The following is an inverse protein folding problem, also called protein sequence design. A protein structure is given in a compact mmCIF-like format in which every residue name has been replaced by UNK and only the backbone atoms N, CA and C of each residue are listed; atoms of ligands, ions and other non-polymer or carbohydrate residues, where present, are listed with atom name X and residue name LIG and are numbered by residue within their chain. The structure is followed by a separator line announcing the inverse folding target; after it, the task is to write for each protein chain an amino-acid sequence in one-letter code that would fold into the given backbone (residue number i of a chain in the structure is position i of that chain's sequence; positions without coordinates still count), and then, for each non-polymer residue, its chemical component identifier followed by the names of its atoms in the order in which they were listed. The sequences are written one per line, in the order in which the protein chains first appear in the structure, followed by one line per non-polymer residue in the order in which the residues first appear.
data_IF_013111645560
#
_entry.id   IF_013111645560
#
_cell.length_a   1.000
_cell.length_b   1.000
_cell.length_c   1.000
_cell.angle_alpha   90.00
_cell.angle_beta   90.00
_cell.angle_gamma   90.00
#
_symmetry.space_group_name_H-M   'P 1'
#
loop_
_entity.id
_entity.type
_entity.pdbx_description
1 polymer ?
#
# COMPACT_ATOMS: atom_id res chain seq x y z
N UNK A 1 18.70 15.06 23.28
CA UNK A 1 17.72 15.91 23.30
C UNK A 1 16.83 15.53 21.94
N UNK A 2 15.51 15.49 23.41
CA UNK A 2 14.21 14.81 22.72
C UNK A 2 13.61 15.46 21.59
N UNK A 3 12.85 14.50 20.70
CA UNK A 3 12.47 14.59 19.34
C UNK A 3 11.51 15.57 19.47
N UNK A 4 11.42 16.62 18.53
CA UNK A 4 10.27 17.35 18.98
C UNK A 4 8.48 17.02 18.75
N UNK A 5 7.59 17.19 19.39
CA UNK A 5 6.48 16.20 19.18
C UNK A 5 6.00 16.69 17.89
N UNK A 6 5.40 15.95 17.46
CA UNK A 6 4.56 16.11 15.66
C UNK A 6 3.20 16.60 16.37
N UNK A 7 2.81 18.15 16.57
CA UNK A 7 1.68 18.64 16.02
C UNK A 7 1.02 18.58 14.32
N UNK A 8 0.31 17.48 14.47
CA UNK A 8 -0.41 17.04 12.93
C UNK A 8 -1.73 18.27 13.13
N UNK A 9 -1.99 18.83 11.91
CA UNK A 9 -2.98 19.89 11.32
C UNK A 9 -3.92 19.38 11.57
N UNK A 10 -5.64 19.64 11.90
CA UNK A 10 -6.50 19.35 11.66
C UNK A 10 -6.72 19.47 10.42
N UNK A 11 -8.14 18.81 9.74
CA UNK A 11 -8.73 18.64 8.58
C UNK A 11 -9.41 19.98 8.28
N UNK A 12 -9.42 20.30 7.06
CA UNK A 12 -9.98 21.26 6.27
C UNK A 12 -11.16 21.85 6.63
N UNK A 13 -11.94 23.05 7.06
CA UNK A 13 -13.01 23.17 7.79
C UNK A 13 -13.97 22.49 6.99
N UNK A 14 -13.63 22.96 5.29
CA UNK A 14 -14.65 22.53 3.99
C UNK A 14 -14.99 21.76 4.02
N UNK A 15 -14.86 20.12 4.77
CA UNK A 15 -15.34 18.83 4.52
C UNK A 15 -16.81 19.00 5.21
N UNK A 16 -17.73 18.50 4.47
CA UNK A 16 -19.55 18.04 4.56
C UNK A 16 -19.53 17.11 5.93
N UNK A 17 -19.47 18.00 7.08
CA UNK A 17 -19.11 16.43 8.14
C UNK A 17 -20.33 15.96 8.32
N UNK A 18 -20.07 14.23 7.95
CA UNK A 18 -21.42 13.52 8.29
C UNK A 18 -21.37 13.58 9.50
N UNK A 19 -22.49 13.74 10.06
CA UNK A 19 -23.46 13.58 11.37
C UNK A 19 -23.08 11.40 12.03
N UNK A 20 -22.06 11.59 12.14
CA UNK A 20 -22.05 9.71 12.48
C UNK A 20 -20.35 9.44 12.64
N UNK A 21 -20.09 8.69 13.08
CA UNK A 21 -18.47 8.25 13.76
C UNK A 21 -18.82 7.40 12.15
N UNK A 22 -17.44 7.65 11.11
CA UNK A 22 -16.86 7.12 10.08
C UNK A 22 -16.24 6.14 10.39
N UNK A 23 -16.81 4.79 9.80
CA UNK A 23 -17.08 3.62 9.32
C UNK A 23 -15.40 3.53 8.75
N UNK A 24 -14.58 2.29 9.49
CA UNK A 24 -13.17 1.85 9.01
C UNK A 24 -13.31 0.65 8.15
N UNK A 25 -12.29 0.99 7.00
CA UNK A 25 -12.08 -0.48 6.27
C UNK A 25 -11.25 -1.35 6.59
N UNK A 26 -10.48 -2.20 5.63
CA UNK A 26 -9.46 -2.91 5.59
C UNK A 26 -8.78 -2.87 4.53
N UNK A 27 -7.72 -2.74 4.81
CA UNK A 27 -6.55 -2.48 3.87
C UNK A 27 -6.22 -3.67 2.91
N UNK A 28 -5.84 -3.39 2.07
CA UNK A 28 -5.53 -4.52 0.60
C UNK A 28 -4.31 -5.86 0.96
N UNK A 29 -3.35 -5.59 2.14
CA UNK A 29 -2.76 -6.09 2.60
C UNK A 29 -3.60 -7.21 3.53
N UNK A 30 -5.07 -6.67 4.31
CA UNK A 30 -5.35 -7.91 4.83
C UNK A 30 -6.18 -8.44 4.30
N UNK A 31 -7.29 -7.76 3.23
CA UNK A 31 -8.08 -8.39 2.12
C UNK A 31 -7.33 -9.71 1.59
N UNK A 32 -5.89 -9.27 1.57
CA UNK A 32 -5.20 -10.89 0.53
C UNK A 32 -4.83 -11.46 1.48
N UNK A 33 -4.37 -11.38 2.70
CA UNK A 33 -4.10 -12.39 4.01
C UNK A 33 -5.45 -13.26 3.66
N UNK A 34 -6.61 -12.45 4.23
CA UNK A 34 -7.94 -13.41 4.36
C UNK A 34 -7.96 -14.34 2.84
N UNK A 35 -8.42 -13.74 2.02
CA UNK A 35 -8.14 -14.41 0.77
C UNK A 35 -7.18 -15.88 0.83
N UNK A 36 -5.55 -15.35 0.97
CA UNK A 36 -4.46 -16.34 0.77
C UNK A 36 -5.09 -17.62 2.05
N UNK A 37 -5.10 -17.07 2.90
CA UNK A 37 -5.64 -17.53 4.39
C UNK A 37 -6.99 -18.79 4.16
N UNK A 38 -7.89 -18.21 3.23
CA UNK A 38 -8.93 -18.94 2.66
C UNK A 38 -9.15 -20.14 1.83
N UNK A 39 -7.77 -20.08 0.60
CA UNK A 39 -7.66 -20.59 -0.51
C UNK A 39 -6.53 -21.44 -0.18
N UNK A 40 -5.70 -21.67 1.23
CA UNK A 40 -5.09 -22.25 2.00
C UNK A 40 -5.62 -23.48 2.39
N UNK A 41 -6.93 -22.64 3.18
CA UNK A 41 -7.69 -23.98 4.55
C UNK A 41 -8.53 -24.69 2.52
N UNK A 42 -9.17 -23.76 1.75
CA UNK A 42 -9.37 -24.85 0.58
C UNK A 42 -9.06 -25.89 0.05
N UNK A 43 -7.53 -26.15 -0.07
CA UNK A 43 -6.97 -26.33 -0.79
C UNK A 43 -6.44 -27.80 0.22
N UNK A 44 -6.39 -27.38 1.47
CA UNK A 44 -5.78 -28.12 2.88
C UNK A 44 -7.05 -29.55 2.89
N UNK A 45 -8.06 -28.72 3.04
CA UNK A 45 -10.07 -29.53 3.51
C UNK A 45 -9.87 -29.65 2.09
N UNK A 46 -10.39 -29.84 0.60
CA UNK A 46 -11.04 -29.83 -0.11
C UNK A 46 -11.94 -29.35 -0.26
N UNK A 47 -12.24 -27.97 0.52
CA UNK A 47 -14.00 -27.39 0.34
C UNK A 47 -13.82 -26.19 0.70
N UNK A 48 -14.59 -25.91 0.04
CA UNK A 48 -14.55 -24.26 -0.61
C UNK A 48 -15.14 -23.43 0.30
N UNK A 49 -14.31 -22.20 1.42
CA UNK A 49 -15.02 -21.44 2.18
C UNK A 49 -15.46 -20.32 2.13
N UNK A 50 -16.47 -20.19 2.56
CA UNK A 50 -17.23 -18.90 2.71
C UNK A 50 -16.98 -17.96 3.47
N UNK A 51 -16.22 -18.24 5.24
CA UNK A 51 -15.84 -17.31 5.51
C UNK A 51 -14.43 -17.50 5.90
N UNK A 52 -13.31 -15.94 6.72
CA UNK A 52 -12.46 -16.88 7.17
C UNK A 52 -12.37 -15.88 8.58
N UNK A 53 -11.17 -16.03 9.13
CA UNK A 53 -10.57 -15.23 10.15
C UNK A 53 -9.29 -15.11 10.18
N UNK A 54 -8.80 -13.52 10.06
CA UNK A 54 -7.40 -13.11 10.14
C UNK A 54 -6.86 -12.41 11.37
N UNK A 55 -5.78 -12.85 11.72
CA UNK A 55 -5.24 -11.87 12.73
C UNK A 55 -4.66 -10.81 12.32
N UNK A 56 -4.41 -9.78 12.82
CA UNK A 56 -4.13 -8.17 12.28
C UNK A 56 -3.17 -8.02 12.84
N UNK A 57 -2.09 -7.38 12.60
CA UNK A 57 -0.71 -6.84 12.74
C UNK A 57 -0.79 -6.71 14.75
N UNK A 58 -1.64 -6.47 15.37
CA UNK A 58 -2.22 -5.79 16.64
C UNK A 58 -2.55 -6.79 17.37
N UNK A 59 -2.89 -8.32 16.80
CA UNK A 59 -3.31 -9.79 17.31
C UNK A 59 -4.76 -9.51 17.57
N UNK A 60 -5.85 -8.75 16.47
CA UNK A 60 -7.28 -8.67 16.56
C UNK A 60 -7.20 -9.40 16.02
N UNK A 61 -7.86 -10.68 15.87
CA UNK A 61 -8.69 -11.58 15.00
C UNK A 61 -10.27 -10.80 14.43
N UNK A 62 -10.57 -10.63 13.37
CA UNK A 62 -11.27 -10.25 11.92
C UNK A 62 -11.97 -11.56 11.40
N UNK A 63 -13.14 -11.52 11.11
CA UNK A 63 -13.61 -12.57 10.25
C UNK A 63 -13.95 -11.34 8.75
N UNK A 64 -13.86 -12.32 7.65
CA UNK A 64 -14.19 -12.02 6.36
C UNK A 64 -14.70 -12.47 6.17
N UNK A 65 -15.90 -12.39 4.98
CA UNK A 65 -16.44 -13.14 3.93
C UNK A 65 -16.06 -13.59 2.86
N UNK A 66 -15.80 -14.82 2.46
CA UNK A 66 -15.50 -15.13 0.96
C UNK A 66 -16.29 -15.58 0.22
N UNK A 67 -15.98 -14.19 -0.87
CA UNK A 67 -17.01 -14.00 -1.89
C UNK A 67 -16.71 -15.35 -3.13
N UNK A 68 -15.74 -15.92 -3.32
CA UNK A 68 -15.69 -16.53 -4.42
C UNK A 68 -14.36 -17.53 -3.61
N UNK A 69 -14.47 -18.87 -3.72
CA UNK A 69 -13.88 -20.23 -3.41
C UNK A 69 -13.92 -21.41 -4.03
N UNK A 70 -13.21 -21.22 -5.57
CA UNK A 70 -13.13 -22.50 -6.25
C UNK A 70 -11.93 -23.33 -5.65
N UNK A 71 -12.32 -24.76 -6.10
CA UNK A 71 -11.20 -25.44 -5.71
C UNK A 71 -11.17 -26.95 -6.47
N UNK A 72 -9.67 -26.82 -6.67
CA UNK A 72 -9.31 -28.05 -7.55
C UNK A 72 -8.71 -29.22 -6.80
N UNK A 73 -8.07 -30.24 -7.20
CA UNK A 73 -7.18 -31.32 -7.14
C UNK A 73 -5.66 -30.82 -6.33
N UNK A 74 -4.95 -29.38 -6.95
CA UNK A 74 -3.80 -29.53 -6.95
C UNK A 74 -3.61 -27.54 -6.65
N UNK A 75 -4.93 -26.82 -6.67
CA UNK A 75 -4.69 -25.51 -6.62
C UNK A 75 -6.28 -25.00 -5.86
N UNK A 76 -6.38 -23.88 -5.12
CA UNK A 76 -7.71 -23.45 -4.72
C UNK A 76 -7.50 -22.10 -5.23
N UNK A 77 -8.90 -20.88 -5.41
CA UNK A 77 -8.68 -19.73 -5.40
C UNK A 77 -10.05 -19.35 -4.96
N UNK A 78 -9.41 -18.30 -3.84
CA UNK A 78 -10.27 -17.63 -2.83
C UNK A 78 -10.45 -16.02 -2.87
N UNK A 79 -11.38 -15.71 -3.27
CA UNK A 79 -11.57 -13.70 -3.16
C UNK A 79 -12.47 -13.56 -2.25
N UNK A 80 -11.75 -12.43 -2.05
CA UNK A 80 -12.14 -10.97 -0.62
C UNK A 80 -12.40 -9.74 -1.41
N UNK A 81 -13.51 -9.23 -1.11
CA UNK A 81 -14.29 -7.48 -1.43
C UNK A 81 -13.34 -6.84 -0.71
N UNK A 82 -12.58 -6.05 -1.13
CA UNK A 82 -11.94 -5.54 -0.35
C UNK A 82 -12.75 -4.25 0.16
N UNK A 83 -13.44 -4.00 1.62
CA UNK A 83 -14.21 -2.46 1.92
C UNK A 83 -13.62 -2.14 2.85
N UNK A 84 -13.50 -0.34 1.94
CA UNK A 84 -12.42 0.80 2.39
C UNK A 84 -13.23 1.75 3.68
N UNK A 85 -14.44 0.85 4.01
CA UNK A 85 -15.66 1.97 4.67
C UNK A 85 -16.04 3.35 4.30
N UNK A 86 -15.66 4.34 5.04
CA UNK A 86 -16.05 5.51 4.39
C UNK A 86 -14.36 6.36 4.14
N UNK A 87 -13.55 5.90 4.00
CA UNK A 87 -12.69 6.19 2.98
C UNK A 87 -12.87 6.78 1.46
N UNK A 88 -12.50 7.47 0.99
CA UNK A 88 -12.91 7.80 -0.51
C UNK A 88 -11.46 6.80 -0.98
N UNK A 89 -10.92 5.24 -1.27
CA UNK A 89 -10.03 4.70 -1.68
C UNK A 89 -10.41 4.13 -3.04
N UNK A 90 -9.27 4.07 -3.57
CA UNK A 90 -9.46 3.86 -5.07
C UNK A 90 -9.70 2.42 -4.88
N UNK A 91 -9.10 1.46 -4.39
CA UNK A 91 -9.04 0.47 -3.86
C UNK A 91 -10.44 -0.37 -3.23
N UNK A 92 -11.47 0.30 -2.92
CA UNK A 92 -12.61 -0.01 -2.70
C UNK A 92 -13.10 -0.84 -3.70
N UNK A 93 -14.24 -1.73 -2.84
CA UNK A 93 -14.91 -3.04 -4.03
C UNK A 93 -13.78 -3.59 -4.97
N UNK A 94 -12.54 -3.48 -4.72
CA UNK A 94 -11.63 -4.45 -5.52
C UNK A 94 -11.27 -5.99 -4.82
N UNK A 95 -11.32 -6.97 -6.04
CA UNK A 95 -11.18 -8.15 -5.68
C UNK A 95 -9.95 -8.42 -5.61
N UNK A 96 -9.74 -8.82 -4.28
CA UNK A 96 -8.09 -9.82 -4.01
C UNK A 96 -8.58 -11.01 -3.69
N UNK A 97 -7.67 -11.53 -4.85
CA UNK A 97 -7.87 -12.51 -5.34
C UNK A 97 -6.53 -13.50 -5.12
N UNK A 98 -6.33 -14.72 -4.15
CA UNK A 98 -5.48 -15.09 -3.35
C UNK A 98 -5.66 -17.38 -4.53
N UNK A 99 -4.49 -17.38 -5.29
CA UNK A 99 -4.31 -18.56 -6.09
C UNK A 99 -3.63 -19.32 -4.86
N UNK A 100 -3.35 -20.67 -4.52
CA UNK A 100 -2.86 -20.89 -3.90
C UNK A 100 -2.54 -22.52 -4.27
N UNK A 101 -0.85 -23.42 -4.24
CA UNK A 101 -0.80 -24.63 -4.77
C UNK A 101 0.35 -24.99 -3.53
N UNK A 102 0.31 -25.96 -3.89
CA UNK A 102 1.24 -26.97 -2.81
C UNK A 102 2.66 -27.00 -4.01
N UNK A 103 3.65 -26.73 -3.32
CA UNK A 103 5.06 -27.21 -3.71
C UNK A 103 5.71 -28.10 -2.59
N UNK A 104 6.67 -28.73 -3.78
CA UNK A 104 7.97 -29.49 -3.56
C UNK A 104 8.47 -29.73 -2.27
N UNK A 105 8.55 -28.16 -2.19
CA UNK A 105 9.92 -28.30 -0.99
C UNK A 105 9.41 -26.70 0.43
N UNK A 106 9.46 -27.03 1.05
CA UNK A 106 8.90 -26.47 2.36
C UNK A 106 9.42 -24.77 1.83
N UNK A 107 7.89 -24.03 3.28
CA UNK A 107 8.25 -22.40 3.20
C UNK A 107 7.33 -22.11 2.23
N UNK A 108 6.95 -20.68 2.02
CA UNK A 108 6.27 -20.09 1.03
C UNK A 108 6.57 -19.03 0.37
N UNK A 109 6.25 -19.50 -1.07
CA UNK A 109 6.94 -18.32 -2.01
C UNK A 109 5.28 -17.89 -1.92
N UNK A 110 5.74 -16.31 -2.47
CA UNK A 110 5.15 -15.20 -3.00
C UNK A 110 4.84 -14.00 -4.17
N UNK A 111 3.97 -14.67 -4.77
CA UNK A 111 4.17 -13.90 -6.58
C UNK A 111 2.99 -12.80 -6.11
N UNK A 112 2.94 -12.05 -7.15
CA UNK A 112 2.05 -10.71 -7.83
C UNK A 112 1.42 -11.56 -9.35
N UNK A 113 0.16 -11.48 -9.50
CA UNK A 113 -0.46 -11.93 -10.54
C UNK A 113 -1.08 -10.56 -11.06
N UNK A 114 -2.12 -10.68 -11.82
CA UNK A 114 -3.12 -9.71 -12.70
C UNK A 114 -3.52 -8.58 -11.64
N UNK A 115 -2.93 -7.22 -11.94
CA UNK A 115 -3.26 -6.33 -11.48
C UNK A 115 -2.45 -5.62 -9.91
N UNK A 116 -1.59 -6.94 -10.02
CA UNK A 116 -0.80 -6.33 -8.71
C UNK A 116 0.96 -5.53 -9.58
N UNK A 117 1.17 -4.47 -9.04
CA UNK A 117 2.47 -3.65 -9.41
C UNK A 117 3.15 -4.76 -9.37
N UNK A 118 4.27 -4.00 -10.71
CA UNK A 118 5.75 -4.86 -10.54
C UNK A 118 6.03 -3.71 -9.96
N UNK A 119 7.67 -3.68 -9.21
CA UNK A 119 8.76 -2.87 -8.70
C UNK A 119 9.63 -2.38 -9.61
N UNK A 120 9.47 -1.25 -10.50
CA UNK A 120 10.62 -0.50 -11.64
C UNK A 120 11.99 0.64 -10.68
N UNK A 121 11.63 1.09 -9.90
CA UNK A 121 12.31 1.68 -9.39
C UNK A 121 12.95 1.34 -8.00
N UNK A 122 13.78 1.23 -7.50
CA UNK A 122 14.41 1.51 -5.90
C UNK A 122 13.41 2.59 -5.07
N UNK A 123 13.69 2.66 -3.95
CA UNK A 123 13.32 3.56 -2.36
C UNK A 123 12.30 2.86 -1.66
N UNK A 124 11.33 1.88 -2.25
CA UNK A 124 10.35 1.52 -1.52
C UNK A 124 10.44 0.65 -0.89
N UNK A 125 11.79 -0.19 -0.43
CA UNK A 125 12.17 -1.05 0.55
C UNK A 125 11.69 -2.78 -0.55
N UNK A 126 11.50 -2.30 -1.31
CA UNK A 126 10.92 -3.75 -2.68
C UNK A 126 11.95 -4.11 -3.00
N UNK A 127 12.29 -5.46 -3.87
CA UNK A 127 12.72 -6.01 -4.50
C UNK A 127 12.78 -5.17 -6.24
N UNK A 128 13.29 -4.53 -7.27
CA UNK A 128 13.27 -4.20 -8.74
C UNK A 128 12.83 -5.30 -9.44
N UNK A 129 11.80 -5.62 -10.01
CA UNK A 129 11.39 -6.76 -10.34
C UNK A 129 10.27 -7.43 -10.03
N UNK A 130 10.36 -7.31 -8.74
CA UNK A 130 9.10 -8.29 -8.04
C UNK A 130 7.72 -7.51 -7.68
N UNK A 131 6.83 -8.11 -7.27
CA UNK A 131 5.88 -7.86 -6.79
C UNK A 131 5.83 -6.52 -6.03
N UNK A 132 4.76 -5.65 -6.46
CA UNK A 132 4.34 -4.70 -5.49
C UNK A 132 3.78 -4.98 -3.85
N UNK A 133 3.88 -5.91 -2.99
CA UNK A 133 3.40 -6.63 -2.11
C UNK A 133 4.60 -6.08 -1.11
N UNK A 134 4.00 -5.11 0.31
CA UNK A 134 4.62 -4.47 1.49
C UNK A 134 5.22 -5.64 2.38
N UNK A 135 6.40 -5.15 3.06
CA UNK A 135 6.70 -6.06 4.54
C UNK A 135 5.44 -6.49 4.98
N UNK A 136 4.85 -5.88 5.38
CA UNK A 136 3.89 -6.15 6.61
C UNK A 136 2.66 -6.95 5.89
N UNK A 137 1.71 -6.49 4.78
CA UNK A 137 1.22 -7.43 4.09
C UNK A 137 2.23 -9.34 3.21
N UNK A 138 3.65 -8.87 3.94
CA UNK A 138 4.14 -10.33 2.87
C UNK A 138 3.96 -10.85 4.34
N UNK A 139 3.99 -10.43 5.15
CA UNK A 139 3.96 -11.26 6.62
C UNK A 139 3.09 -11.51 7.40
N UNK A 140 1.92 -11.11 7.19
CA UNK A 140 0.16 -11.35 7.58
C UNK A 140 -0.26 -12.36 7.07
N UNK A 141 0.11 -12.37 5.29
CA UNK A 141 -0.24 -13.66 5.03
C UNK A 141 0.88 -15.09 5.07
N UNK A 142 1.84 -14.81 5.64
CA UNK A 142 2.45 -15.66 5.78
C UNK A 142 2.02 -16.31 7.67
N UNK A 143 2.14 -15.38 8.38
CA UNK A 143 1.32 -15.98 9.64
C UNK A 143 -0.45 -16.13 9.18
N UNK A 144 -0.98 -16.07 8.53
CA UNK A 144 -2.54 -16.47 8.78
C UNK A 144 -2.36 -17.79 7.75
N UNK A 145 -1.29 -18.09 6.66
CA UNK A 145 -0.94 -18.84 5.78
C UNK A 145 -0.38 -20.18 7.17
N UNK A 146 0.20 -19.51 8.22
CA UNK A 146 0.99 -20.57 9.22
C UNK A 146 0.34 -21.31 10.14
N UNK A 147 -0.79 -20.43 10.45
CA UNK A 147 -2.12 -21.03 10.90
C UNK A 147 -2.99 -22.16 10.58
N UNK A 148 -2.95 -22.81 9.42
CA UNK A 148 -3.42 -23.51 8.57
C UNK A 148 -2.47 -24.61 8.39
N UNK A 149 -1.42 -24.30 7.79
CA UNK A 149 -0.48 -25.14 7.11
C UNK A 149 1.30 -25.20 8.19
N UNK A 150 1.63 -25.67 8.47
CA UNK A 150 3.35 -25.81 8.96
C UNK A 150 3.68 -25.50 7.95
N UNK A 151 4.34 -24.42 7.66
CA UNK A 151 5.16 -24.49 6.90
C UNK A 151 6.86 -24.61 6.15
N UNK A 152 6.90 -25.01 7.99
CA UNK A 152 8.51 -25.69 7.99
C UNK A 152 8.05 -27.24 7.37
N UNK A 153 6.80 -27.70 7.34
CA UNK A 153 6.71 -28.88 6.64
C UNK A 153 6.63 -29.22 4.97
N UNK A 154 5.44 -27.99 4.51
CA UNK A 154 4.92 -27.92 3.66
C UNK A 154 5.21 -26.74 3.06
N UNK A 155 5.34 -27.02 1.67
CA UNK A 155 5.43 -25.64 0.61
C UNK A 155 4.39 -25.38 -0.02
N UNK A 156 4.01 -23.88 -0.10
CA UNK A 156 3.04 -23.17 -0.70
C UNK A 156 3.59 -22.15 -1.52
N UNK A 157 2.81 -22.16 -2.62
CA UNK A 157 3.17 -21.10 -3.79
C UNK A 157 1.61 -20.02 -3.30
N UNK A 158 1.90 -18.77 -3.10
CA UNK A 158 0.22 -18.34 -2.95
C UNK A 158 0.78 -16.82 -4.46
N UNK A 159 -0.14 -16.65 -5.48
CA UNK A 159 -0.16 -15.51 -6.30
C UNK A 159 -1.54 -14.63 -5.65
N UNK A 160 -1.26 -13.63 -5.57
CA UNK A 160 -1.95 -12.77 -5.04
C UNK A 160 -2.52 -11.72 -6.42
N UNK A 161 -3.79 -11.53 -6.76
CA UNK A 161 -4.10 -11.10 -8.25
C UNK A 161 -5.20 -9.96 -7.60
N UNK A 162 -5.35 -8.59 -8.28
CA UNK A 162 -6.35 -8.40 -8.26
C UNK A 162 -6.89 -7.84 -9.75
N UNK A 163 -8.32 -8.59 -10.23
CA UNK A 163 -8.49 -8.44 -11.47
C UNK A 163 -8.39 -7.10 -12.58
N UNK A 164 -9.01 -5.84 -11.60
CA UNK A 164 -9.23 -4.67 -12.01
C UNK A 164 -8.32 -3.90 -11.33
N UNK A 165 -6.90 -4.09 -10.96
CA UNK A 165 -6.02 -3.52 -10.30
C UNK A 165 -5.21 -2.47 -11.16
N UNK A 166 -4.67 -2.60 -12.43
CA UNK A 166 -4.32 -2.37 -13.72
C UNK A 166 -5.13 -0.91 -13.93
N UNK A 167 -6.29 -1.09 -14.24
CA UNK A 167 -7.29 0.29 -13.83
C UNK A 167 -7.37 1.10 -13.07
N UNK A 168 -7.70 0.45 -11.65
CA UNK A 168 -7.22 1.74 -10.64
C UNK A 168 -6.29 1.75 -10.26
N UNK A 169 -4.76 1.03 -10.71
CA UNK A 169 -3.78 2.06 -10.39
C UNK A 169 -3.71 3.55 -11.22
N UNK A 170 -4.17 3.76 -12.07
CA UNK A 170 -4.03 5.17 -13.07
C UNK A 170 -4.76 5.99 -12.47
N UNK A 171 -5.29 5.93 -10.92
CA UNK A 171 -5.89 6.87 -10.42
C UNK A 171 -5.13 6.92 -9.03
N UNK A 172 -3.84 6.20 -8.83
CA UNK A 172 -2.89 6.33 -7.81
C UNK A 172 -1.86 6.74 -8.69
N UNK A 173 -0.62 7.47 -7.19
CA UNK A 173 0.65 8.12 -7.34
C UNK A 173 1.62 6.92 -7.71
N UNK A 174 1.31 4.99 -7.93
CA UNK A 174 1.72 3.90 -8.59
C UNK A 174 3.04 4.08 -9.30
N UNK A 175 2.93 4.89 -10.19
CA UNK A 175 3.25 4.71 -11.35
C UNK A 175 4.29 5.64 -11.12
N UNK A 176 4.51 6.99 -10.70
CA UNK A 176 5.25 7.79 -9.95
C UNK A 176 6.71 6.88 -9.39
N UNK A 177 6.04 6.48 -8.16
CA UNK A 177 7.03 6.02 -7.30
C UNK A 177 7.62 4.62 -8.06
N UNK A 178 7.30 3.93 -9.50
CA UNK A 178 8.13 3.15 -9.96
C UNK A 178 7.33 1.74 -10.03
N UNK A 179 6.06 1.77 -9.36
CA UNK A 179 4.93 0.60 -9.68
C UNK A 179 3.90 0.63 -10.47
N UNK A 180 4.59 -0.19 -11.90
CA UNK A 180 3.49 -0.56 -13.28
C UNK A 180 2.88 -2.19 -13.32
N UNK A 181 1.76 -1.93 -13.96
CA UNK A 181 1.14 -2.86 -14.40
C UNK A 181 -0.04 -3.24 -13.30
N UNK A 182 -0.46 -2.47 -12.57
CA UNK A 182 -1.28 -3.13 -11.08
C UNK A 182 -0.67 -1.39 -9.69
N UNK A 183 -2.06 -2.29 -8.88
CA UNK A 183 -1.78 -1.43 -7.33
C UNK A 183 -0.88 -2.31 -6.48
N UNK A 184 -0.80 -1.75 -5.29
CA UNK A 184 0.42 -2.07 -4.31
C UNK A 184 -0.52 -2.85 -3.39
N UNK A 185 -0.64 -4.09 -2.98
CA UNK A 185 -0.66 -4.78 -1.52
C UNK A 185 0.16 -3.98 -0.41
N UNK A 186 -0.85 -3.45 -0.01
CA UNK A 186 0.01 -2.62 1.06
C UNK A 186 -1.20 -2.25 2.72
N UNK A 187 -0.63 -1.85 3.35
CA UNK A 187 -1.09 -1.32 5.07
C UNK A 187 -0.29 -2.63 6.18
N UNK A 188 -0.46 -1.08 7.23
CA UNK A 188 0.60 -1.32 8.53
C UNK A 188 0.09 -1.78 9.25
N UNK A 189 -1.34 -1.29 9.55
CA UNK A 189 -2.03 -1.89 10.91
C UNK A 189 -2.83 -2.74 10.40
N UNK A 190 -3.26 -3.10 9.28
CA UNK A 190 -4.30 -3.78 8.95
C UNK A 190 -5.27 -3.07 8.40
N UNK A 191 -5.72 -1.85 9.08
CA UNK A 191 -7.25 -1.08 8.85
C UNK A 191 -7.27 0.17 8.13
N UNK A 192 -8.15 0.60 7.34
CA UNK A 192 -8.42 1.90 6.75
C UNK A 192 -9.06 2.85 7.83
N UNK A 193 -8.70 3.54 7.74
CA UNK A 193 -9.20 4.96 8.42
C UNK A 193 -9.70 5.62 7.62
N UNK A 194 -10.67 6.20 7.86
CA UNK A 194 -11.46 7.26 6.53
C UNK A 194 -10.42 9.10 6.64
N UNK A 195 -10.39 9.36 6.06
CA UNK A 195 -9.30 10.46 5.48
C UNK A 195 -8.29 10.73 6.48
N UNK A 196 -7.64 9.44 6.87
CA UNK A 196 -6.24 9.18 7.22
C UNK A 196 -4.97 10.37 6.90
N UNK A 197 -4.35 11.12 7.44
CA UNK A 197 -3.39 11.81 7.55
C UNK A 197 -1.97 11.03 7.36
N UNK A 198 -2.34 9.82 8.17
CA UNK A 198 -1.00 8.70 8.11
C UNK A 198 -0.67 8.13 6.99
N UNK A 199 -1.83 7.98 5.74
CA UNK A 199 -1.70 6.98 4.97
C UNK A 199 -0.94 7.95 3.56
N UNK A 200 -1.46 9.43 3.91
CA UNK A 200 -0.70 10.84 3.01
C UNK A 200 0.71 10.74 3.03
N UNK A 201 0.40 10.99 5.13
CA UNK A 201 2.54 11.09 4.70
C UNK A 201 3.11 10.40 4.44
N UNK A 202 2.49 8.67 4.83
CA UNK A 202 3.60 7.34 4.42
C UNK A 202 3.86 7.48 2.45
N UNK A 203 2.97 7.70 2.26
CA UNK A 203 2.77 8.02 0.52
C UNK A 203 4.17 9.48 0.34
N UNK A 204 3.57 10.47 0.99
CA UNK A 204 5.10 11.41 0.93
C UNK A 204 6.10 10.99 1.34
N UNK A 205 6.29 10.72 2.59
CA UNK A 205 7.64 9.49 2.81
C UNK A 205 8.24 9.08 1.63
N UNK A 206 7.38 7.67 1.64
CA UNK A 206 7.90 6.99 0.03
C UNK A 206 8.48 7.41 -1.37
N UNK A 207 7.75 8.75 -1.51
CA UNK A 207 8.07 9.34 -2.47
C UNK A 207 9.38 10.12 -2.78
N UNK A 208 9.32 10.53 -1.25
CA UNK A 208 10.78 11.12 -0.91
C UNK A 208 12.31 9.86 -1.00
N UNK A 209 12.22 8.97 -0.50
CA UNK A 209 12.97 7.45 -0.68
C UNK A 209 12.98 7.00 -1.85
N UNK A 210 11.74 7.32 -3.05
CA UNK A 210 12.24 6.36 -3.90
C UNK A 210 12.97 7.75 -5.04
N UNK A 211 12.80 8.75 -4.90
CA UNK A 211 13.56 9.99 -5.76
C UNK A 211 14.60 9.98 -5.13
N UNK A 212 15.13 9.76 -3.84
CA UNK A 212 16.62 9.82 -3.20
C UNK A 212 17.08 8.53 -3.71
N UNK A 213 16.83 7.41 -4.15
CA UNK A 213 17.11 6.12 -4.43
C UNK A 213 17.65 6.41 -5.81
N UNK A 214 17.29 7.78 -6.68
CA UNK A 214 17.20 7.56 -8.30
C UNK A 214 19.46 8.37 -8.17
N UNK A 215 19.61 8.90 -6.88
CA UNK A 215 20.60 9.02 -6.87
C UNK A 215 20.59 10.86 -7.59
N UNK A 216 19.30 11.45 -7.95
CA UNK A 216 18.67 12.86 -8.30
C UNK A 216 19.66 14.29 -7.05
N UNK A 217 20.37 14.82 -7.41
CA UNK A 217 20.79 15.84 -6.71
C UNK A 217 19.63 16.82 -5.48
N UNK A 218 18.26 16.83 -6.55
CA UNK A 218 18.02 18.13 -6.02
C UNK A 218 16.23 17.78 -5.47
N UNK A 219 15.72 17.76 -4.73
CA UNK A 219 14.37 17.67 -4.03
C UNK A 219 13.22 18.45 -4.73
N UNK A 220 11.95 18.32 -5.44
CA UNK A 220 11.71 19.53 -5.29
C UNK A 220 10.33 19.15 -4.64
N UNK A 221 9.76 20.09 -3.50
CA UNK A 221 8.46 19.58 -2.90
C UNK A 221 7.37 20.94 -3.22
N UNK A 222 6.02 20.12 -3.70
CA UNK A 222 5.57 21.31 -4.01
C UNK A 222 4.46 21.00 -3.19
N UNK A 223 3.24 22.35 -3.12
CA UNK A 223 2.46 22.51 -2.04
C UNK A 223 0.97 21.32 -2.22
N UNK A 224 0.55 20.81 -3.96
CA UNK A 224 -0.07 20.47 -4.65
C UNK A 224 0.27 20.28 -5.99
N UNK A 225 -0.86 19.50 -6.98
CA UNK A 225 -0.49 19.59 -8.41
C UNK A 225 -0.38 20.70 -9.20
N UNK A 226 -0.66 22.17 -8.25
CA UNK A 226 -0.56 23.28 -9.47
C UNK A 226 0.49 23.69 -9.34
N UNK A 227 1.23 23.44 -8.22
CA UNK A 227 2.28 24.24 -7.92
C UNK A 227 3.81 22.79 -8.02
N UNK A 228 3.56 21.54 -8.50
CA UNK A 228 3.90 20.25 -8.82
C UNK A 228 4.14 20.96 -10.44
N UNK A 229 2.65 21.25 -11.43
CA UNK A 229 3.32 21.53 -12.64
C UNK A 229 3.66 22.75 -12.36
N UNK A 230 3.84 23.76 -11.92
CA UNK A 230 4.53 25.25 -12.16
C UNK A 230 6.17 24.54 -11.75
N UNK A 231 6.35 24.15 -10.86
CA UNK A 231 7.71 23.67 -10.55
C UNK A 231 7.66 22.77 -11.92
N UNK A 232 7.50 21.78 -12.54
CA UNK A 232 7.83 21.11 -13.69
C UNK A 232 8.41 22.11 -14.92
N UNK A 233 7.66 23.20 -14.93
CA UNK A 233 7.91 23.74 -16.28
C UNK A 233 9.34 25.08 -16.03
N UNK A 234 9.17 25.18 -14.23
CA UNK A 234 10.38 26.02 -13.86
C UNK A 234 11.83 25.17 -14.12
N UNK A 235 11.75 23.86 -13.99
CA UNK A 235 12.74 22.84 -13.75
C UNK A 235 12.91 21.71 -14.48
N UNK A 236 12.99 22.02 -15.93
CA UNK A 236 12.46 20.93 -16.76
C UNK A 236 13.56 19.85 -16.97
N UNK A 237 15.19 20.10 -16.45
CA UNK A 237 16.06 19.15 -16.73
C UNK A 237 16.10 18.61 -15.59
N UNK A 238 14.95 18.35 -14.31
CA UNK A 238 15.01 17.47 -13.45
C UNK A 238 14.24 16.27 -13.87
N UNK A 239 14.25 15.02 -13.80
CA UNK A 239 13.00 14.24 -13.81
C UNK A 239 12.10 14.12 -12.76
N UNK A 240 10.62 13.51 -13.54
CA UNK A 240 9.21 13.70 -12.69
C UNK A 240 9.45 13.06 -11.09
N UNK A 241 10.53 12.12 -10.89
CA UNK A 241 10.19 11.61 -9.86
C UNK A 241 11.26 12.55 -8.46
N UNK A 242 12.17 13.55 -9.23
CA UNK A 242 12.00 14.91 -8.05
C UNK A 242 11.13 15.76 -7.70
N UNK A 243 10.13 15.30 -8.00
CA UNK A 243 8.93 15.97 -8.02
C UNK A 243 7.83 15.67 -6.87
N UNK A 244 7.57 16.45 -5.85
CA UNK A 244 6.38 15.26 -4.28
C UNK A 244 5.91 16.28 -4.19
N UNK A 245 4.29 16.03 -4.38
CA UNK A 245 3.50 16.69 -3.81
C UNK A 245 3.20 16.46 -1.96
N UNK A 246 3.51 17.04 -1.43
CA UNK A 246 3.78 17.69 0.03
C UNK A 246 2.62 17.58 0.87
N UNK A 247 1.47 18.49 0.39
CA UNK A 247 0.23 19.06 1.33
C UNK A 247 0.77 19.74 2.28
N UNK A 248 0.37 18.97 3.23
CA UNK A 248 0.76 19.58 4.89
C UNK A 248 2.24 18.66 5.46
N UNK A 249 2.74 18.09 4.59
CA UNK A 249 3.45 17.14 5.19
C UNK A 249 5.20 17.35 4.79
N UNK A 250 5.03 19.08 5.14
CA UNK A 250 6.24 19.31 4.58
C UNK A 250 7.42 18.63 5.22
N UNK A 251 7.33 18.88 7.04
CA UNK A 251 8.21 18.50 8.03
C UNK A 251 8.28 16.84 7.66
N UNK A 252 7.71 16.40 7.75
CA UNK A 252 7.92 14.59 7.29
C UNK A 252 8.98 14.49 5.86
N UNK A 253 8.88 15.02 4.80
CA UNK A 253 9.21 15.52 3.63
C UNK A 253 10.62 15.09 4.40
N UNK A 254 10.95 16.78 4.96
CA UNK A 254 12.41 17.69 5.35
C UNK A 254 12.92 16.42 5.73
N UNK A 255 12.67 16.20 6.62
CA UNK A 255 13.15 14.72 7.64
C UNK A 255 13.74 13.73 6.83
N UNK A 256 12.59 12.53 6.13
CA UNK A 256 13.29 11.92 5.48
C UNK A 256 14.14 12.29 4.10
N UNK A 257 14.21 13.35 3.70
CA UNK A 257 15.29 14.18 2.90
C UNK A 257 16.53 14.27 3.58
N UNK A 258 16.80 14.72 4.87
CA UNK A 258 17.69 14.84 5.48
C UNK A 258 18.32 12.88 5.99
N UNK A 259 17.70 12.07 6.28
CA UNK A 259 17.88 10.82 6.43
C UNK A 259 18.59 10.11 5.50
N UNK A 260 18.13 10.13 4.06
CA UNK A 260 18.36 10.10 2.62
C UNK A 260 19.59 10.49 2.40
N UNK A 261 20.11 11.94 3.19
CA UNK A 261 21.52 12.48 2.78
C UNK A 261 21.33 13.31 1.66
N UNK A 262 20.08 13.62 0.96
CA UNK A 262 19.79 14.73 0.09
C UNK A 262 19.96 16.61 0.92
N UNK A 263 21.05 17.15 0.04
CA UNK A 263 21.26 18.26 0.15
C UNK A 263 20.71 19.73 -0.56
N UNK A 264 19.96 19.19 -1.82
CA UNK A 264 18.79 20.29 -2.44
C UNK A 264 17.97 19.94 -2.56
N UNK A 265 17.38 21.25 -1.39
CA UNK A 265 15.51 20.85 -1.70
C UNK A 265 15.13 22.42 -1.91
N UNK A 266 14.31 22.35 -3.54
CA UNK A 266 13.39 23.29 -3.55
C UNK A 266 12.04 23.74 -3.25
N UNK A 267 11.78 24.45 -2.85
CA UNK A 267 9.93 24.76 -2.52
C UNK A 267 8.93 25.10 -3.19
N UNK A 268 8.20 24.89 -4.19
CA UNK A 268 7.61 25.64 -4.91
C UNK A 268 6.29 25.50 -4.06
N UNK A 269 5.85 26.85 -4.03
CA UNK A 269 4.08 26.91 -2.88
C UNK A 269 3.76 27.99 -3.42
N UNK A 270 2.27 28.11 -2.96
CA UNK A 270 1.26 29.16 -3.50
C UNK A 270 1.77 30.00 -2.07
N UNK A 271 2.08 31.37 -1.83
CA UNK A 271 2.64 32.34 -1.02
C UNK A 271 2.12 31.76 -0.14
N UNK A 272 0.17 31.83 0.23
CA UNK A 272 -0.45 31.99 1.36
C UNK A 272 -0.36 30.19 1.96
N UNK A 273 -0.07 28.82 1.32
CA UNK A 273 0.43 28.00 2.27
C UNK A 273 1.81 28.11 2.54
N UNK A 274 2.58 29.05 1.89
CA UNK A 274 3.77 28.79 2.98
C UNK A 274 4.19 29.83 4.44
N UNK A 275 3.43 30.57 4.40
CA UNK A 275 3.45 31.44 5.49
C UNK A 275 2.81 30.31 6.77
N UNK A 276 2.67 29.04 6.18
CA UNK A 276 1.89 28.19 7.42
C UNK A 276 3.01 27.35 8.25
N UNK A 277 4.03 27.47 7.56
CA UNK A 277 4.75 26.40 7.08
C UNK A 277 6.54 27.01 8.66
N UNK A 278 5.71 28.04 9.28
CA UNK A 278 6.92 28.67 10.40
C UNK A 278 6.58 28.34 11.62
#
# INVERSE_FOLDING_TARGET
MTEPELREPDLPRTAKVRTGPLRSGWTTGTCSAAAAKAATTALLTQQAQTSVDVVLPEERLVSFAVERCDVSPDSAEAVVVKDAGDDPDVTHGAHLTATVRWLGQPGLQLDGGVGVGVVTKAGLGLEVGGPAINPVPREMIRENIGAVVDLDKYGVRVTISVPDGELRAKKTTNARLGILGGISILGTTGIVRPFSTESWRASVVQAVSVMAAQGEPTLVLATGGRTEKAAIVMLPTLPEVCFVEVGDFTGAALRKAVEEGLTDVVFVGMAGKLTKLA
#
